data_IF_760506350485
#
_entry.id   IF_760506350485
#
_cell.length_a   1.000
_cell.length_b   1.000
_cell.length_c   1.000
_cell.angle_alpha   90.00
_cell.angle_beta   90.00
_cell.angle_gamma   90.00
#
_symmetry.space_group_name_H-M   'P 1'
#
loop_
_entity.id
_entity.type
_entity.pdbx_description
1 polymer ?
#
# COMPACT_ATOMS: atom_id res chain seq x y z
N UNK A 1 -8.55 46.67 21.32
CA UNK A 1 -7.12 45.63 21.45
C UNK A 1 -7.70 44.43 20.96
N UNK A 2 -6.41 43.29 20.20
CA UNK A 2 -7.04 42.26 19.92
C UNK A 2 -6.73 41.55 21.50
N UNK A 3 -7.76 41.31 22.31
CA UNK A 3 -7.22 40.32 23.22
C UNK A 3 -6.54 39.34 23.26
N UNK A 4 -5.16 39.46 23.24
CA UNK A 4 -3.82 38.57 22.62
C UNK A 4 -4.29 36.86 23.87
N UNK A 5 -5.14 37.12 24.91
CA UNK A 5 -5.42 35.85 25.94
C UNK A 5 -6.18 35.30 25.25
N UNK A 6 -7.03 35.44 24.26
CA UNK A 6 -8.52 34.64 23.45
C UNK A 6 -8.07 34.35 22.28
N UNK A 7 -7.12 34.71 21.59
CA UNK A 7 -6.39 34.51 20.46
C UNK A 7 -4.97 33.46 20.63
N UNK A 8 -4.80 33.14 21.81
CA UNK A 8 -3.83 32.28 22.15
C UNK A 8 -4.68 30.90 22.76
N UNK A 9 -5.96 31.55 23.62
CA UNK A 9 -6.23 30.57 23.85
C UNK A 9 -6.96 29.31 22.73
N UNK A 10 -7.35 30.47 21.69
CA UNK A 10 -8.15 29.72 20.45
C UNK A 10 -7.33 28.40 19.59
N UNK A 11 -5.56 29.94 19.38
CA UNK A 11 -4.82 28.45 18.66
C UNK A 11 -4.48 27.53 19.18
N UNK A 12 -4.43 27.38 20.38
CA UNK A 12 -4.10 26.46 21.24
C UNK A 12 -5.20 24.86 21.01
N UNK A 13 -6.47 25.57 21.05
CA UNK A 13 -8.04 24.86 20.82
C UNK A 13 -7.50 24.06 19.35
N UNK A 14 -7.50 25.19 18.42
CA UNK A 14 -7.59 25.21 17.35
C UNK A 14 -6.35 23.64 17.07
N UNK A 15 -4.85 23.88 17.24
CA UNK A 15 -4.06 23.16 17.43
C UNK A 15 -4.06 21.30 17.84
N UNK A 16 -5.08 21.37 19.11
CA UNK A 16 -5.75 20.11 19.71
C UNK A 16 -7.10 19.58 18.87
N UNK A 17 -7.29 20.22 18.48
CA UNK A 17 -8.71 19.68 17.43
C UNK A 17 -8.11 19.03 16.51
N UNK A 18 -6.78 19.98 15.59
CA UNK A 18 -6.69 19.06 14.45
C UNK A 18 -5.80 18.15 14.50
N UNK A 19 -4.84 17.91 15.89
CA UNK A 19 -4.54 16.35 16.73
C UNK A 19 -5.54 15.14 16.27
N UNK A 20 -6.71 15.65 17.28
CA UNK A 20 -7.58 14.79 17.67
C UNK A 20 -8.66 14.30 16.00
N UNK A 21 -8.82 15.02 15.36
CA UNK A 21 -9.37 14.98 14.05
C UNK A 21 -8.45 14.27 12.89
N UNK A 22 -7.15 14.27 13.18
CA UNK A 22 -6.05 13.46 12.49
C UNK A 22 -5.66 12.18 12.94
N UNK A 23 -5.98 11.84 13.96
CA UNK A 23 -5.98 10.03 14.42
C UNK A 23 -6.72 9.37 14.12
N UNK A 24 -7.94 9.42 13.68
CA UNK A 24 -8.94 8.57 13.24
C UNK A 24 -8.62 8.72 11.63
N UNK A 25 -8.08 9.73 11.02
CA UNK A 25 -7.62 9.37 10.02
C UNK A 25 -6.43 8.53 9.06
N UNK A 26 -5.23 8.86 10.30
CA UNK A 26 -3.96 7.74 10.20
C UNK A 26 -4.55 6.24 10.82
N UNK A 27 -5.62 6.36 11.30
CA UNK A 27 -5.78 4.66 11.29
C UNK A 27 -6.92 3.87 10.31
N UNK A 28 -7.31 4.74 9.81
CA UNK A 28 -8.02 4.29 8.46
C UNK A 28 -6.64 4.65 7.54
N UNK A 29 -5.86 5.41 7.07
CA UNK A 29 -4.71 5.00 6.06
C UNK A 29 -3.85 3.68 6.32
N UNK A 30 -3.76 3.43 7.70
CA UNK A 30 -3.03 2.49 8.14
C UNK A 30 -3.99 1.14 7.91
N UNK A 31 -5.25 0.92 7.81
CA UNK A 31 -6.01 -0.20 8.03
C UNK A 31 -6.44 -0.05 6.17
N UNK A 32 -6.28 0.51 5.77
CA UNK A 32 -6.31 0.52 4.26
C UNK A 32 -4.75 0.17 3.51
N UNK A 33 -3.68 0.51 4.41
CA UNK A 33 -2.61 -0.28 3.83
C UNK A 33 -1.93 -1.45 4.15
N UNK A 34 -2.75 -1.81 5.34
CA UNK A 34 -2.68 -3.49 5.91
C UNK A 34 -3.47 -3.91 5.18
N UNK A 35 -4.70 -3.66 5.09
CA UNK A 35 -5.69 -4.87 3.67
C UNK A 35 -5.04 -4.79 2.53
N UNK A 36 -4.43 -3.90 1.79
CA UNK A 36 -3.55 -3.89 0.56
C UNK A 36 -2.62 -4.53 0.34
N UNK A 37 -1.83 -4.61 1.53
CA UNK A 37 -0.55 -5.49 1.43
C UNK A 37 -0.58 -6.53 1.38
N UNK A 38 -1.87 -7.20 2.49
CA UNK A 38 -2.48 -8.29 2.61
C UNK A 38 -2.74 -8.97 1.49
N UNK A 39 -3.60 -8.03 0.59
CA UNK A 39 -4.37 -8.47 -1.06
C UNK A 39 -2.66 -8.68 -1.69
N UNK A 40 -1.76 -7.64 -2.14
CA UNK A 40 -0.78 -7.85 -3.02
C UNK A 40 -0.02 -8.87 -3.01
N UNK A 41 0.12 -9.15 -1.47
CA UNK A 41 0.93 -10.48 -0.90
C UNK A 41 0.40 -11.73 -1.25
N UNK A 42 -0.95 -11.88 -1.03
CA UNK A 42 -1.61 -13.37 -1.55
C UNK A 42 -1.84 -13.26 -3.33
N UNK A 43 -2.09 -12.55 -3.62
CA UNK A 43 -2.29 -12.29 -5.51
C UNK A 43 -0.32 -12.70 -6.17
N UNK A 44 0.23 -12.08 -5.46
CA UNK A 44 1.98 -11.97 -5.93
C UNK A 44 1.78 -13.60 -5.99
N UNK A 45 1.98 -14.01 -5.04
CA UNK A 45 2.32 -15.60 -4.20
C UNK A 45 1.57 -16.54 -5.08
N UNK A 46 -0.02 -16.15 -5.07
CA UNK A 46 -0.50 -16.88 -6.15
C UNK A 46 -0.27 -17.11 -7.60
N UNK A 47 -0.17 -15.85 -7.62
CA UNK A 47 0.56 -15.56 -9.55
C UNK A 47 2.00 -16.56 -9.94
N UNK A 48 2.47 -16.12 -8.66
CA UNK A 48 4.04 -16.85 -8.82
C UNK A 48 3.67 -18.59 -8.76
N UNK A 49 3.38 -19.20 -7.71
CA UNK A 49 2.75 -20.41 -8.17
C UNK A 49 1.80 -20.97 -9.45
N UNK A 50 1.22 -19.98 -9.86
CA UNK A 50 0.52 -20.53 -10.91
C UNK A 50 1.56 -20.54 -11.97
N UNK A 51 2.16 -19.37 -12.24
CA UNK A 51 2.83 -19.35 -13.54
C UNK A 51 4.41 -20.88 -13.28
N UNK A 52 4.82 -20.64 -12.06
CA UNK A 52 5.95 -21.97 -12.17
C UNK A 52 4.97 -23.53 -12.42
N UNK A 53 3.64 -23.36 -11.83
CA UNK A 53 2.85 -25.12 -11.73
C UNK A 53 2.48 -24.39 -13.55
N UNK A 54 2.49 -24.00 -14.38
CA UNK A 54 2.07 -24.15 -15.98
C UNK A 54 3.87 -23.94 -16.45
N UNK A 55 4.30 -23.67 -16.00
CA UNK A 55 6.12 -24.41 -16.55
C UNK A 55 5.94 -25.59 -16.28
N UNK A 56 6.09 -26.45 -14.71
CA UNK A 56 5.85 -27.80 -14.06
C UNK A 56 5.15 -28.59 -15.18
N UNK A 57 3.61 -28.33 -15.60
CA UNK A 57 2.88 -28.97 -16.10
C UNK A 57 3.69 -29.40 -17.52
N UNK A 58 3.82 -28.69 -18.08
CA UNK A 58 4.73 -28.47 -19.64
C UNK A 58 6.18 -29.36 -19.94
N UNK A 59 6.81 -29.60 -18.55
CA UNK A 59 7.78 -30.69 -18.82
C UNK A 59 7.32 -32.21 -18.09
N UNK A 60 6.27 -31.99 -17.13
CA UNK A 60 6.16 -33.45 -16.27
C UNK A 60 5.81 -34.17 -17.45
N UNK A 61 4.88 -33.89 -18.66
CA UNK A 61 4.27 -34.92 -19.52
C UNK A 61 4.97 -35.32 -20.53
N UNK A 62 6.20 -34.78 -20.74
CA UNK A 62 7.00 -35.39 -21.74
C UNK A 62 8.47 -35.91 -20.88
N UNK A 63 8.81 -35.39 -19.59
CA UNK A 63 9.90 -36.51 -18.75
C UNK A 63 9.50 -36.87 -17.94
N UNK A 64 9.18 -38.17 -17.32
CA UNK A 64 9.56 -39.12 -16.41
C UNK A 64 10.73 -39.36 -16.30
N UNK A 65 11.44 -38.70 -14.89
CA UNK A 65 12.94 -38.67 -14.81
C UNK A 65 13.31 -37.55 -14.44
N UNK A 66 13.46 -36.83 -13.05
CA UNK A 66 14.15 -36.60 -11.92
C UNK A 66 15.39 -36.02 -12.87
N UNK A 67 15.80 -34.99 -12.48
CA UNK A 67 17.41 -34.32 -12.14
C UNK A 67 18.04 -34.05 -13.33
N UNK A 68 17.30 -32.91 -13.96
CA UNK A 68 18.50 -31.96 -14.76
C UNK A 68 17.01 -30.83 -14.95
N UNK A 69 17.96 -29.65 -14.06
CA UNK A 69 17.95 -28.06 -14.40
C UNK A 69 17.95 -26.97 -13.57
N UNK A 70 19.47 -28.40 -12.52
CA UNK A 70 20.17 -27.34 -11.71
C UNK A 70 21.35 -26.90 -12.25
N UNK A 71 21.25 -26.88 -13.94
CA UNK A 71 22.71 -26.21 -14.58
C UNK A 71 22.65 -24.99 -15.84
N UNK A 72 21.39 -24.38 -15.44
CA UNK A 72 21.25 -22.78 -16.19
C UNK A 72 20.66 -22.19 -15.16
N UNK A 73 21.74 -20.93 -14.31
CA UNK A 73 21.36 -20.17 -13.21
C UNK A 73 21.48 -18.37 -13.77
N UNK A 74 20.64 -18.99 -15.38
CA UNK A 74 19.83 -17.52 -16.08
C UNK A 74 18.61 -17.83 -16.26
N UNK A 75 18.04 -18.61 -15.61
CA UNK A 75 16.43 -18.75 -15.69
C UNK A 75 16.26 -17.95 -13.73
N UNK A 76 16.70 -16.74 -14.13
CA UNK A 76 16.02 -15.64 -13.45
C UNK A 76 15.10 -15.72 -13.09
N UNK A 77 14.00 -16.08 -12.20
CA UNK A 77 12.69 -16.45 -11.77
C UNK A 77 11.94 -15.57 -12.16
N UNK A 78 11.48 -15.47 -13.45
CA UNK A 78 10.68 -14.99 -14.36
C UNK A 78 9.61 -14.85 -13.79
N UNK A 79 8.63 -15.32 -12.88
CA UNK A 79 7.88 -15.79 -12.38
C UNK A 79 7.50 -15.15 -11.06
N UNK A 80 9.11 -15.16 -10.65
CA UNK A 80 8.97 -14.34 -9.23
C UNK A 80 8.99 -12.89 -9.39
N UNK A 81 9.79 -12.72 -10.69
CA UNK A 81 10.22 -11.05 -10.87
C UNK A 81 8.79 -10.13 -11.51
N UNK A 82 8.00 -11.37 -11.79
CA UNK A 82 6.58 -10.51 -12.50
C UNK A 82 5.80 -10.78 -11.07
N UNK A 83 5.98 -11.81 -10.33
CA UNK A 83 4.82 -11.41 -9.06
C UNK A 83 5.36 -10.48 -7.99
N UNK A 84 6.63 -9.85 -8.10
CA UNK A 84 7.49 -8.57 -7.47
C UNK A 84 6.87 -7.41 -8.14
N UNK A 85 6.62 -7.34 -9.66
CA UNK A 85 6.09 -5.92 -10.34
C UNK A 85 4.36 -6.08 -9.80
N UNK A 86 4.10 -7.65 -9.89
CA UNK A 86 2.34 -7.12 -9.77
C UNK A 86 2.21 -6.66 -8.22
N UNK A 87 3.14 -7.15 -7.28
CA UNK A 87 3.04 -7.14 -5.88
C UNK A 87 3.03 -5.17 -5.70
N UNK A 88 3.85 -4.64 -6.52
CA UNK A 88 4.06 -3.13 -6.34
C UNK A 88 2.72 -2.89 -7.09
N UNK A 89 2.23 -2.89 -8.18
CA UNK A 89 1.14 -2.40 -9.32
C UNK A 89 -0.34 -2.68 -8.11
N UNK A 90 -0.25 -3.56 -7.59
CA UNK A 90 -1.17 -3.73 -6.73
C UNK A 90 -1.23 -3.02 -5.55
N UNK A 91 -0.07 -2.53 -4.96
CA UNK A 91 0.05 -1.65 -3.99
C UNK A 91 -0.18 -0.76 -3.80
N UNK A 92 0.06 -0.05 -5.34
CA UNK A 92 0.39 1.61 -5.69
C UNK A 92 -1.46 1.91 -6.29
N UNK A 93 -2.35 0.90 -6.14
CA UNK A 93 -3.74 0.80 -6.34
C UNK A 93 -4.30 1.47 -5.15
N UNK A 94 -3.45 0.56 -3.66
CA UNK A 94 -4.37 0.86 -2.43
C UNK A 94 -3.58 1.75 -1.86
N UNK A 95 -2.36 2.27 -2.50
CA UNK A 95 -1.88 3.93 -1.49
C UNK A 95 -2.90 4.56 -2.07
N UNK A 96 -3.63 4.78 -3.46
CA UNK A 96 -4.24 6.03 -3.42
C UNK A 96 -5.58 6.24 -2.52
N UNK A 97 -6.41 5.17 -2.24
CA UNK A 97 -7.32 5.61 -1.63
C UNK A 97 -7.17 5.42 0.19
N UNK A 98 -5.54 5.06 0.01
CA UNK A 98 -5.00 5.12 1.58
C UNK A 98 -4.68 6.70 1.78
N UNK A 99 -4.04 7.31 0.68
CA UNK A 99 -3.97 8.42 0.65
C UNK A 99 -4.81 9.41 0.60
N UNK A 100 -5.84 9.28 0.08
CA UNK A 100 -7.38 9.65 0.35
C UNK A 100 -7.73 9.89 1.76
N UNK A 101 -7.78 8.33 2.82
CA UNK A 101 -8.04 8.49 3.94
C UNK A 101 -7.49 9.13 4.69
N UNK A 102 -5.75 9.81 4.37
CA UNK A 102 -4.81 10.33 5.22
C UNK A 102 -5.37 11.74 5.57
N UNK A 103 -6.71 12.42 4.35
CA UNK A 103 -7.02 13.40 4.20
C UNK A 103 -6.14 14.74 4.11
N UNK A 104 -5.50 14.31 2.63
CA UNK A 104 -5.46 15.58 1.77
C UNK A 104 -6.39 16.38 1.57
N UNK A 105 -7.61 16.41 1.69
CA UNK A 105 -8.88 17.20 1.96
C UNK A 105 -8.73 18.11 3.10
N UNK A 106 -8.12 17.63 4.07
CA UNK A 106 -7.80 18.72 5.76
C UNK A 106 -7.29 19.63 5.12
N UNK A 107 -6.40 19.67 4.27
CA UNK A 107 -5.23 20.87 4.47
C UNK A 107 -5.82 22.06 3.52
N UNK A 108 -7.06 21.57 2.39
CA UNK A 108 -8.34 22.46 2.66
C UNK A 108 -9.08 22.97 3.50
N UNK A 109 -9.29 22.49 4.32
CA UNK A 109 -10.33 22.98 5.50
C UNK A 109 -9.32 23.74 6.22
N UNK A 110 -8.44 23.17 6.62
CA UNK A 110 -7.10 24.48 7.44
C UNK A 110 -7.15 25.25 6.69
N UNK A 111 -6.41 25.68 5.33
CA UNK A 111 -6.52 26.96 4.91
C UNK A 111 -7.81 27.72 4.82
N UNK A 112 -9.34 26.67 4.41
CA UNK A 112 -10.21 27.25 4.41
C UNK A 112 -10.71 27.94 5.62
N UNK A 113 -10.10 27.65 7.18
CA UNK A 113 -10.45 28.17 8.09
C UNK A 113 -9.39 29.09 8.63
N UNK A 114 -8.73 29.49 7.82
CA UNK A 114 -7.72 30.48 7.98
C UNK A 114 -7.89 31.96 7.08
N UNK A 115 -8.78 31.42 5.82
CA UNK A 115 -9.15 32.09 5.04
C UNK A 115 -10.96 32.99 5.12
N UNK A 116 -11.45 32.34 6.37
CA UNK A 116 -13.07 32.96 6.63
C UNK A 116 -12.36 34.03 7.60
#
# INVERSE_FOLDING_TARGET
MPDFGTTIGNALSNALNLIVTFLPRVIGFLVIILVGWLIAYLVSRALTFLLRKLRFDNLADRIGITRFEQRMGVKMDAAGILGTVVFWFIFLIFLVPAADALGLPAVSNVLNALVA
#
